data_IF_826281375396
#
_entry.id   IF_826281375396
#
_cell.length_a   1.000
_cell.length_b   1.000
_cell.length_c   1.000
_cell.angle_alpha   90.00
_cell.angle_beta   90.00
_cell.angle_gamma   90.00
#
_symmetry.space_group_name_H-M   'P 1'
#
loop_
_entity.id
_entity.type
_entity.pdbx_description
1 polymer ?
#
# COMPACT_ATOMS: atom_id res chain seq x y z
N UNK A 1 -69.49 13.08 -42.91
CA UNK A 1 -68.45 14.10 -42.91
C UNK A 1 -68.24 14.22 -41.31
N UNK A 2 -67.00 12.93 -41.19
CA UNK A 2 -66.25 12.48 -39.93
C UNK A 2 -64.56 12.76 -40.00
N UNK A 3 -63.93 13.91 -39.76
CA UNK A 3 -62.61 13.75 -40.04
C UNK A 3 -62.22 12.63 -38.68
N UNK A 4 -61.48 11.79 -38.70
CA UNK A 4 -60.85 10.68 -37.32
C UNK A 4 -59.56 11.25 -37.58
N UNK A 5 -58.97 12.35 -36.50
CA UNK A 5 -57.53 12.74 -35.92
C UNK A 5 -56.69 11.05 -35.38
N UNK A 6 -56.12 10.85 -36.22
CA UNK A 6 -55.00 10.11 -36.14
C UNK A 6 -53.80 10.57 -35.23
N UNK A 7 -53.84 9.89 -33.63
CA UNK A 7 -53.16 10.50 -32.90
C UNK A 7 -51.85 9.56 -33.54
N UNK A 8 -50.46 9.89 -33.56
CA UNK A 8 -49.50 9.06 -33.41
C UNK A 8 -48.72 9.46 -32.57
N UNK A 9 -48.85 8.31 -31.27
CA UNK A 9 -48.32 8.18 -30.37
C UNK A 9 -46.26 8.05 -30.35
N UNK A 10 -45.27 9.04 -30.53
CA UNK A 10 -44.17 8.64 -30.94
C UNK A 10 -43.42 8.09 -29.16
N UNK A 11 -43.59 6.66 -28.80
CA UNK A 11 -42.27 6.42 -27.93
C UNK A 11 -41.45 6.59 -28.32
N UNK A 12 -40.73 7.73 -27.52
CA UNK A 12 -39.39 7.70 -27.33
C UNK A 12 -38.57 6.75 -26.38
N UNK A 13 -38.05 5.77 -26.92
CA UNK A 13 -37.75 4.86 -26.32
C UNK A 13 -36.04 5.29 -25.89
N UNK A 14 -36.01 6.05 -24.35
CA UNK A 14 -34.43 6.39 -23.84
C UNK A 14 -33.63 5.17 -23.41
N UNK A 15 -32.42 4.88 -24.52
CA UNK A 15 -31.52 3.80 -24.29
C UNK A 15 -30.69 4.29 -23.13
N UNK A 16 -31.07 4.12 -21.95
CA UNK A 16 -29.85 4.08 -21.06
C UNK A 16 -29.09 3.34 -21.45
N UNK A 17 -27.39 3.92 -22.13
CA UNK A 17 -26.43 2.66 -22.09
C UNK A 17 -26.09 3.10 -20.46
N UNK A 18 -25.99 1.97 -19.92
CA UNK A 18 -25.18 1.73 -18.98
C UNK A 18 -24.03 1.45 -18.93
N UNK A 19 -22.89 2.83 -19.35
CA UNK A 19 -21.53 2.49 -18.96
C UNK A 19 -20.67 1.75 -18.17
N UNK A 20 -20.92 0.88 -17.89
CA UNK A 20 -20.00 -0.28 -16.86
C UNK A 20 -18.65 0.41 -17.54
N UNK A 21 -18.43 1.36 -16.82
CA UNK A 21 -16.92 1.48 -17.25
C UNK A 21 -15.78 0.68 -16.44
N UNK A 22 -15.59 -0.14 -17.07
CA UNK A 22 -14.06 -0.92 -16.33
C UNK A 22 -13.11 0.09 -15.37
N UNK A 23 -13.87 -0.02 -14.34
CA UNK A 23 -12.25 0.94 -13.18
C UNK A 23 -11.23 0.26 -13.25
N UNK A 24 -10.39 0.23 -14.46
CA UNK A 24 -9.08 -0.21 -14.41
C UNK A 24 -8.43 0.74 -13.28
N UNK A 25 -7.86 0.07 -12.81
CA UNK A 25 -6.81 0.37 -11.62
C UNK A 25 -6.35 2.01 -12.33
N UNK A 26 -6.38 3.04 -12.21
CA UNK A 26 -5.69 4.57 -12.47
C UNK A 26 -4.71 4.93 -11.27
N UNK A 27 -3.60 4.69 -11.89
CA UNK A 27 -1.89 5.02 -11.95
C UNK A 27 -2.03 6.75 -12.04
N UNK A 28 -1.58 7.48 -11.37
CA UNK A 28 -1.04 9.07 -11.50
C UNK A 28 0.43 9.08 -11.15
N UNK A 29 0.87 10.06 -11.99
CA UNK A 29 2.34 10.53 -11.84
C UNK A 29 2.52 11.65 -10.44
N UNK A 30 3.74 11.87 -10.62
CA UNK A 30 3.54 13.13 -9.57
C UNK A 30 5.18 13.15 -9.99
N UNK A 31 5.42 14.91 -9.79
CA UNK A 31 6.94 15.67 -9.87
C UNK A 31 7.27 16.07 -8.25
N UNK A 32 6.39 16.10 -7.86
CA UNK A 32 6.98 16.96 -6.50
C UNK A 32 6.64 15.89 -5.39
N UNK A 33 6.71 16.24 -4.00
CA UNK A 33 6.79 15.85 -2.95
C UNK A 33 5.76 15.95 -2.44
N UNK A 34 5.02 17.12 -2.51
CA UNK A 34 3.96 18.21 -2.59
C UNK A 34 2.76 17.26 -3.21
N UNK A 35 2.53 17.12 -4.51
CA UNK A 35 1.81 16.44 -5.42
C UNK A 35 1.65 15.22 -5.22
N UNK A 36 2.58 14.68 -4.68
CA UNK A 36 2.38 13.02 -4.40
C UNK A 36 1.81 13.04 -3.17
N UNK A 37 1.77 14.08 -2.34
CA UNK A 37 1.54 13.55 -1.15
C UNK A 37 -0.72 13.92 -1.28
N UNK A 38 -0.67 15.35 -1.89
CA UNK A 38 -2.51 15.00 -2.65
C UNK A 38 -3.03 14.72 -2.94
N UNK A 39 -2.22 13.60 -4.14
CA UNK A 39 -2.87 12.51 -4.67
C UNK A 39 -2.95 11.39 -4.01
N UNK A 40 -2.09 10.88 -2.72
CA UNK A 40 -2.02 9.88 -2.24
C UNK A 40 -3.42 9.85 -0.91
N UNK A 41 -3.38 11.31 -0.61
CA UNK A 41 -4.57 11.60 0.21
C UNK A 41 -5.82 11.30 -0.65
N UNK A 42 -6.13 11.10 -1.65
CA UNK A 42 -7.53 11.04 -2.73
C UNK A 42 -7.57 9.41 -3.35
N UNK A 43 -6.50 9.05 -2.99
CA UNK A 43 -6.50 7.36 -3.39
C UNK A 43 -7.79 6.65 -3.08
N UNK A 44 -8.52 6.42 -4.45
CA UNK A 44 -9.78 5.39 -4.13
C UNK A 44 -9.36 3.40 -4.22
N UNK A 45 -9.79 2.93 -3.73
CA UNK A 45 -9.72 1.42 -3.95
C UNK A 45 -8.92 1.17 -5.52
N UNK A 46 -8.05 0.45 -5.67
CA UNK A 46 -7.45 0.00 -6.90
C UNK A 46 -6.49 1.48 -7.37
N UNK A 47 -6.67 2.43 -7.15
CA UNK A 47 -5.67 4.02 -7.57
C UNK A 47 -4.32 3.86 -6.69
N UNK A 48 -3.23 4.46 -7.49
CA UNK A 48 -1.74 4.71 -6.80
C UNK A 48 -1.26 6.06 -7.63
N UNK A 49 -0.25 6.37 -6.90
CA UNK A 49 0.80 7.14 -7.34
C UNK A 49 2.28 6.94 -7.36
N UNK A 50 3.04 7.34 -8.04
CA UNK A 50 4.07 6.75 -8.26
C UNK A 50 4.89 8.40 -8.87
N UNK A 51 6.23 8.38 -8.61
CA UNK A 51 7.25 9.63 -8.70
C UNK A 51 8.70 9.39 -8.38
N UNK A 52 9.03 8.30 -9.00
CA UNK A 52 10.80 7.67 -9.07
C UNK A 52 11.63 9.01 -8.92
N UNK A 53 11.03 10.06 -9.72
CA UNK A 53 12.24 11.13 -10.07
C UNK A 53 12.49 12.01 -8.26
N UNK A 54 11.77 12.19 -7.29
CA UNK A 54 11.62 12.82 -6.26
C UNK A 54 12.75 12.67 -5.66
N UNK A 55 12.92 11.08 -5.44
CA UNK A 55 14.43 10.41 -5.51
C UNK A 55 14.85 9.73 -6.03
N UNK A 56 16.08 10.54 -6.81
CA UNK A 56 16.54 9.30 -8.26
C UNK A 56 17.53 8.05 -7.79
N UNK A 57 17.59 8.01 -6.65
CA UNK A 57 18.85 6.91 -6.03
C UNK A 57 18.85 7.07 -4.85
N UNK A 58 19.29 5.76 -4.19
CA UNK A 58 19.00 4.97 -2.98
C UNK A 58 18.81 3.87 -2.37
N UNK A 59 18.97 3.21 -1.16
CA UNK A 59 18.12 2.33 -1.15
C UNK A 59 16.47 2.21 -1.03
N UNK A 60 15.28 1.42 -0.73
CA UNK A 60 14.35 1.37 -1.15
C UNK A 60 13.78 0.24 -0.06
N UNK A 61 12.57 1.05 0.22
CA UNK A 61 11.94 0.11 1.49
C UNK A 61 10.40 0.57 1.03
N UNK A 62 9.35 -0.22 1.65
CA UNK A 62 7.79 -0.45 1.50
C UNK A 62 7.40 -0.42 3.16
N UNK A 63 6.45 0.00 3.10
CA UNK A 63 5.53 0.36 4.83
C UNK A 63 4.13 0.13 4.02
N UNK A 64 3.70 -1.19 4.67
CA UNK A 64 2.33 -1.68 4.60
C UNK A 64 1.44 -1.05 5.87
N UNK A 65 0.50 -0.43 5.53
CA UNK A 65 -0.24 -0.12 6.58
C UNK A 65 -1.42 -1.02 6.52
N UNK A 66 -1.34 -2.02 7.59
CA UNK A 66 -2.91 -2.31 6.89
C UNK A 66 -4.11 -2.11 7.30
N UNK A 67 -4.42 -1.29 8.49
CA UNK A 67 -5.50 -0.15 9.08
C UNK A 67 -5.90 0.54 8.01
N UNK A 68 -4.89 1.12 7.10
CA UNK A 68 -5.34 1.81 6.02
C UNK A 68 -5.32 1.26 4.77
N UNK A 69 -5.04 0.00 4.52
CA UNK A 69 -5.11 -0.29 3.41
C UNK A 69 -4.23 0.02 2.37
N UNK A 70 -2.82 0.96 2.70
CA UNK A 70 -1.72 1.61 1.92
C UNK A 70 -0.69 0.99 2.20
N UNK A 71 0.14 0.60 1.02
CA UNK A 71 1.43 0.37 1.05
C UNK A 71 1.90 1.77 0.42
N UNK A 72 3.21 1.94 0.97
CA UNK A 72 4.27 3.33 0.88
C UNK A 72 5.37 3.31 0.63
N UNK A 73 6.20 3.36 -0.64
CA UNK A 73 7.30 3.24 -1.31
C UNK A 73 8.37 4.43 -0.91
N UNK A 74 9.66 4.39 -0.07
CA UNK A 74 10.37 5.01 0.24
C UNK A 74 11.44 4.96 -0.73
N UNK A 75 12.47 5.63 -1.25
CA UNK A 75 13.93 5.65 -1.33
C UNK A 75 14.82 6.46 -0.72
N UNK A 76 15.61 6.37 -0.43
CA UNK A 76 16.68 6.87 0.43
C UNK A 76 15.79 8.11 2.10
N UNK A 77 14.71 7.45 2.23
CA UNK A 77 14.13 8.00 3.29
C UNK A 77 13.15 9.42 2.80
N UNK A 78 12.29 9.06 1.23
CA UNK A 78 11.62 10.03 0.89
C UNK A 78 10.75 9.33 -0.03
N UNK A 79 9.24 9.83 0.53
CA UNK A 79 8.00 9.06 -0.15
C UNK A 79 7.98 8.94 -1.76
N UNK A 80 8.94 8.00 -2.35
CA UNK A 80 7.91 8.07 -4.07
C UNK A 80 6.98 7.32 -4.45
N UNK A 81 6.22 6.59 -4.09
CA UNK A 81 5.00 5.65 -4.19
C UNK A 81 4.23 5.48 -3.63
N UNK A 82 2.82 5.98 -3.46
CA UNK A 82 1.79 5.04 -2.49
C UNK A 82 0.60 4.39 -3.58
N UNK A 83 0.26 3.77 -2.63
CA UNK A 83 -1.13 2.70 -3.76
C UNK A 83 -1.78 1.97 -2.52
N UNK A 84 -3.29 1.62 -2.92
CA UNK A 84 -4.39 1.26 -2.12
C UNK A 84 -3.58 -0.47 -2.46
N UNK A 85 -4.78 -1.14 -1.16
CA UNK A 85 -3.90 -2.47 -1.13
C UNK A 85 -4.98 -3.22 -0.77
N UNK A 86 -5.44 -4.59 -0.72
CA UNK A 86 -6.20 -5.66 -0.74
C UNK A 86 -5.22 -6.56 0.80
N UNK A 87 -5.17 -6.69 1.77
CA UNK A 87 -4.81 -7.71 2.51
C UNK A 87 -5.28 -8.73 3.21
N UNK A 88 -5.12 -9.79 3.96
CA UNK A 88 -5.07 -10.78 4.40
C UNK A 88 -6.65 -10.46 5.07
N UNK A 89 -7.85 -11.21 4.65
CA UNK A 89 -9.13 -11.22 5.41
C UNK A 89 -9.21 -12.00 6.57
N UNK A 90 -10.20 -11.71 7.51
CA UNK A 90 -10.19 -12.41 8.67
C UNK A 90 -10.36 -14.07 8.46
N UNK A 91 -8.91 -14.73 9.55
CA UNK A 91 -8.96 -15.86 9.49
C UNK A 91 -7.70 -16.16 8.23
N UNK A 92 -7.22 -15.48 7.82
CA UNK A 92 -5.92 -15.46 6.62
C UNK A 92 -5.54 -14.17 6.72
N UNK A 93 -5.17 -13.48 7.85
CA UNK A 93 -4.67 -12.04 8.40
C UNK A 93 -3.43 -11.72 8.00
N UNK A 94 -3.04 -10.92 7.07
CA UNK A 94 -1.41 -10.99 6.58
C UNK A 94 -0.66 -10.60 8.09
N UNK A 95 0.73 -11.30 8.38
CA UNK A 95 1.48 -11.40 9.16
C UNK A 95 2.27 -9.90 9.37
N UNK A 96 1.97 -9.27 10.34
CA UNK A 96 2.73 -7.69 10.55
C UNK A 96 4.20 -8.28 11.34
N UNK A 97 5.21 -7.51 10.90
CA UNK A 97 6.06 -7.32 10.95
C UNK A 97 7.81 -6.79 10.02
N UNK A 98 9.04 -6.98 10.37
CA UNK A 98 9.94 -6.07 9.46
C UNK A 98 10.11 -7.81 8.25
N UNK A 99 9.40 -7.88 7.35
CA UNK A 99 10.23 -8.84 6.09
C UNK A 99 11.53 -8.18 5.03
N UNK A 100 12.01 -9.43 4.45
CA UNK A 100 12.98 -8.92 3.13
C UNK A 100 12.39 -9.41 2.03
N UNK A 101 12.40 -8.78 0.91
CA UNK A 101 12.38 -9.93 -0.60
C UNK A 101 13.07 -11.11 -0.56
N UNK A 102 12.40 -12.51 -0.59
CA UNK A 102 13.05 -13.49 -0.54
C UNK A 102 13.22 -13.99 -1.95
N UNK A 103 12.21 -13.68 -3.02
CA UNK A 103 12.38 -14.30 -3.95
C UNK A 103 11.51 -12.87 -5.11
N UNK A 104 11.83 -13.16 -6.00
CA UNK A 104 10.55 -12.19 -7.24
C UNK A 104 10.79 -12.75 -8.23
N UNK A 105 9.55 -13.05 -8.94
CA UNK A 105 8.74 -14.02 -10.05
C UNK A 105 7.68 -12.79 -10.25
N UNK A 106 7.97 -12.42 -12.03
CA UNK A 106 7.09 -12.20 -12.70
C UNK A 106 5.78 -12.92 -12.85
N UNK A 107 5.94 -13.96 -13.21
CA UNK A 107 5.05 -14.87 -13.79
C UNK A 107 4.36 -15.82 -12.72
N UNK A 108 4.32 -15.70 -11.36
CA UNK A 108 4.13 -16.42 -10.63
C UNK A 108 2.70 -17.02 -10.41
N UNK A 109 2.72 -18.29 -9.78
CA UNK A 109 1.53 -19.20 -9.73
C UNK A 109 1.61 -19.56 -8.47
N UNK A 110 0.09 -19.55 -7.86
CA UNK A 110 -0.02 -20.21 -6.03
C UNK A 110 -0.14 -21.85 -6.63
N UNK A 111 1.03 -22.31 -5.92
CA UNK A 111 1.06 -23.75 -5.50
C UNK A 111 0.04 -23.99 -4.67
N UNK A 112 -0.39 -23.11 -3.85
CA UNK A 112 -1.83 -23.65 -2.56
C UNK A 112 -3.19 -23.10 -3.00
N UNK A 113 -2.98 -21.95 -3.79
CA UNK A 113 -4.57 -21.69 -4.20
C UNK A 113 -4.80 -22.04 -5.81
N UNK A 114 -5.10 -23.54 -6.66
CA UNK A 114 -5.46 -23.57 -7.48
C UNK A 114 -5.16 -22.83 -8.52
N UNK A 115 -3.53 -22.55 -8.78
CA UNK A 115 -2.87 -22.11 -9.69
C UNK A 115 -2.95 -21.02 -9.81
N UNK A 116 -3.57 -20.02 -8.91
CA UNK A 116 -4.19 -18.72 -9.55
C UNK A 116 -2.52 -17.77 -10.00
N UNK A 117 -3.08 -16.71 -10.65
CA UNK A 117 -2.07 -15.65 -10.92
C UNK A 117 -1.80 -15.07 -9.50
N UNK A 118 -0.20 -14.73 -9.87
CA UNK A 118 -0.01 -14.04 -8.90
C UNK A 118 1.37 -13.20 -9.19
N UNK A 119 0.77 -12.26 -10.23
CA UNK A 119 1.95 -11.59 -11.17
C UNK A 119 2.90 -10.30 -10.18
N UNK A 120 3.60 -10.52 -10.88
CA UNK A 120 5.06 -9.45 -9.89
C UNK A 120 5.04 -9.96 -8.60
N UNK A 121 5.32 -11.70 -8.25
CA UNK A 121 5.37 -11.68 -6.92
C UNK A 121 6.97 -11.28 -6.35
N UNK A 122 6.56 -10.85 -5.30
CA UNK A 122 7.58 -10.12 -3.84
C UNK A 122 7.46 -11.17 -2.88
N UNK A 123 8.42 -12.26 -2.67
CA UNK A 123 8.11 -13.27 -1.44
C UNK A 123 8.48 -12.35 -0.33
N UNK A 124 7.43 -12.77 0.32
CA UNK A 124 7.93 -11.97 2.20
C UNK A 124 8.43 -13.26 3.15
N UNK A 125 7.23 -14.73 2.84
CA UNK A 125 7.71 -15.51 3.80
C UNK A 125 7.81 -16.88 2.51
N UNK A 126 8.19 -18.04 3.70
CA UNK A 126 8.51 -18.98 2.47
C UNK A 126 6.97 -19.64 2.74
N UNK A 127 6.68 -19.40 4.22
CA UNK A 127 5.00 -19.99 3.76
C UNK A 127 3.82 -19.55 2.94
N UNK A 128 4.56 -18.45 2.27
CA UNK A 128 3.38 -18.08 0.41
C UNK A 128 2.92 -16.63 1.12
N UNK A 129 3.52 -15.95 2.00
CA UNK A 129 2.65 -14.43 2.37
C UNK A 129 3.86 -13.76 0.94
N UNK A 130 3.15 -12.65 0.34
CA UNK A 130 3.88 -11.96 -0.34
C UNK A 130 3.27 -10.60 -1.02
N UNK A 131 4.17 -9.60 -1.90
CA UNK A 131 2.86 -9.02 -2.55
C UNK A 131 3.08 -8.81 -3.74
N UNK A 132 1.79 -8.79 -4.15
CA UNK A 132 1.76 -9.22 -6.06
C UNK A 132 0.22 -8.72 -6.58
N UNK A 133 0.10 -8.44 -7.56
CA UNK A 133 -0.82 -8.00 -8.60
C UNK A 133 -2.03 -9.00 -8.22
N UNK A 134 -3.15 -8.28 -7.24
CA UNK A 134 -4.26 -8.45 -7.38
C UNK A 134 -5.76 -8.01 -7.21
N UNK A 135 -6.90 -8.64 -6.53
CA UNK A 135 -7.83 -7.84 -6.47
C UNK A 135 -7.73 -7.01 -5.81
N UNK A 136 -8.50 -5.84 -5.99
CA UNK A 136 -8.78 -4.47 -4.91
C UNK A 136 -9.92 -3.75 -4.63
N UNK A 137 -11.23 -4.91 -3.92
CA UNK A 137 -11.89 -4.19 -3.58
C UNK A 137 -12.34 -2.79 -2.91
N UNK A 138 -11.21 -2.79 -2.15
CA UNK A 138 -11.17 -1.34 -0.82
C UNK A 138 -11.13 -2.11 0.40
N UNK A 139 -11.37 -3.35 0.57
CA UNK A 139 -11.25 -3.81 2.00
C UNK A 139 -10.37 -5.63 1.77
N UNK A 140 -9.88 -5.89 3.24
CA UNK A 140 -9.32 -7.27 2.71
C UNK A 140 -10.12 -8.32 2.39
N UNK A 141 -9.19 -9.34 1.30
CA UNK A 141 -9.82 -10.45 1.10
C UNK A 141 -8.68 -11.40 0.28
N UNK A 142 -7.71 -10.93 0.77
CA UNK A 142 -6.77 -12.40 -0.06
C UNK A 142 -6.66 -13.34 1.60
N UNK A 143 -5.77 -14.20 1.29
CA UNK A 143 -5.68 -14.88 1.89
C UNK A 143 -4.05 -14.99 2.13
N UNK A 144 -3.95 -14.21 2.95
CA UNK A 144 -2.33 -13.55 4.14
C UNK A 144 -1.55 -13.05 3.06
N UNK A 145 -1.68 -12.72 1.06
CA UNK A 145 -0.95 -11.63 0.63
C UNK A 145 -1.21 -10.35 0.70
N UNK A 146 -0.49 -9.40 0.16
CA UNK A 146 -0.74 -8.13 -0.07
C UNK A 146 -1.19 -7.34 -1.53
N UNK A 147 -2.33 -7.54 -1.92
CA UNK A 147 -2.43 -7.61 -3.47
C UNK A 147 -2.23 -5.82 -3.70
N UNK A 148 -2.00 -5.63 -4.87
CA UNK A 148 -1.39 -4.22 -5.21
C UNK A 148 -1.73 -4.36 -6.99
N UNK A 149 -2.14 -2.77 -7.14
CA UNK A 149 -2.75 -2.92 -8.65
C UNK A 149 -1.93 -3.02 -9.69
N UNK A 150 -1.97 -3.56 -10.41
CA UNK A 150 -1.42 -4.55 -11.59
C UNK A 150 -0.09 -3.36 -12.01
N UNK A 151 -0.04 -2.27 -12.36
CA UNK A 151 0.78 -1.70 -12.96
C UNK A 151 1.90 -1.02 -12.01
N UNK A 152 1.19 -0.67 -10.93
CA UNK A 152 1.90 -0.67 -9.30
C UNK A 152 2.95 -1.61 -9.00
N UNK A 153 1.78 -2.96 -8.69
CA UNK A 153 3.34 -3.76 -8.91
C UNK A 153 4.57 -4.17 -9.88
N UNK A 154 3.87 -3.43 -11.21
CA UNK A 154 5.20 -3.67 -11.76
C UNK A 154 6.14 -2.70 -11.44
N UNK A 155 5.87 -1.43 -11.54
CA UNK A 155 6.77 -0.45 -11.26
C UNK A 155 7.49 -0.86 -9.99
N UNK A 156 6.68 -1.34 -8.91
CA UNK A 156 7.72 -1.60 -7.88
C UNK A 156 8.86 -2.96 -7.94
N UNK A 157 7.76 -4.25 -8.54
CA UNK A 157 9.05 -5.01 -9.18
C UNK A 157 10.22 -4.66 -10.01
N UNK A 158 10.10 -3.34 -10.85
CA UNK A 158 11.64 -3.46 -11.57
C UNK A 158 12.21 -2.25 -10.62
N UNK A 159 11.55 -1.79 -9.83
CA UNK A 159 12.75 -0.96 -8.61
C UNK A 159 13.40 -1.40 -7.49
N UNK A 160 12.69 -2.55 -7.51
CA UNK A 160 12.61 -3.59 -6.23
C UNK A 160 14.28 -4.41 -6.28
N UNK A 161 14.44 -5.38 -5.40
CA UNK A 161 15.86 -6.28 -5.09
C UNK A 161 15.39 -6.80 -4.46
N UNK A 162 16.13 -8.49 -4.14
CA UNK A 162 16.16 -9.40 -3.10
C UNK A 162 16.62 -8.63 -2.16
N UNK A 163 16.36 -9.37 -0.33
CA UNK A 163 16.34 -8.68 0.62
C UNK A 163 16.03 -6.99 0.83
N UNK A 164 15.54 -6.37 -0.19
CA UNK A 164 14.97 -5.21 0.06
C UNK A 164 13.77 -5.51 1.63
N UNK A 165 14.07 -4.23 2.36
CA UNK A 165 12.78 -4.24 3.64
C UNK A 165 11.90 -3.86 2.81
N UNK A 166 10.49 -4.42 3.71
CA UNK A 166 9.18 -4.57 3.43
C UNK A 166 8.73 -4.44 5.40
N UNK A 167 8.02 -3.24 5.54
CA UNK A 167 7.62 -3.49 6.94
C UNK A 167 5.77 -3.31 6.71
N UNK A 168 5.55 -4.06 7.45
CA UNK A 168 3.93 -4.46 7.53
C UNK A 168 3.47 -4.09 8.77
N UNK A 169 2.50 -3.77 9.10
CA UNK A 169 2.43 -2.91 10.56
C UNK A 169 0.33 -2.62 10.59
N UNK A 170 0.03 -2.43 12.00
CA UNK A 170 -1.84 -2.49 11.85
C UNK A 170 -2.11 -3.59 11.83
N UNK A 171 -3.84 -3.37 12.16
CA UNK A 171 -4.55 -4.34 11.67
C UNK A 171 -5.79 -4.00 10.78
N UNK A 172 -6.07 -4.90 9.75
CA UNK A 172 -7.04 -4.76 9.00
C UNK A 172 -8.19 -4.19 9.78
N UNK A 173 -8.94 -2.96 9.61
CA UNK A 173 -10.70 -2.74 10.38
C UNK A 173 -10.39 -2.18 12.21
N UNK A 174 -8.82 -1.74 12.23
CA UNK A 174 -8.73 -1.21 13.59
C UNK A 174 -8.37 0.17 12.86
N UNK A 175 -9.18 1.27 13.74
CA UNK A 175 -8.92 2.49 13.32
C UNK A 175 -7.56 3.10 12.60
N UNK A 176 -7.78 4.42 11.41
CA UNK A 176 -6.78 4.81 11.22
C UNK A 176 -5.98 4.94 12.15
N UNK A 177 -4.92 5.11 12.24
CA UNK A 177 -3.52 6.26 13.30
C UNK A 177 -3.39 7.05 12.51
N UNK A 178 -4.16 8.12 12.96
CA UNK A 178 -3.65 9.63 12.25
C UNK A 178 -2.24 9.84 12.62
N UNK A 179 -1.23 9.66 11.62
CA UNK A 179 -0.09 10.31 11.98
C UNK A 179 -0.14 11.70 11.65
N UNK A 180 0.11 12.36 12.59
CA UNK A 180 0.52 13.98 12.77
C UNK A 180 1.99 13.96 11.92
N UNK A 181 2.21 14.76 10.96
CA UNK A 181 3.37 14.79 10.82
C UNK A 181 4.87 13.77 10.44
N UNK A 182 3.69 12.36 9.63
CA UNK A 182 5.62 11.79 8.98
C UNK A 182 4.98 10.23 9.41
N UNK A 183 5.76 9.66 8.87
CA UNK A 183 5.82 7.82 8.94
C UNK A 183 6.27 7.71 10.35
N UNK A 184 6.64 7.87 11.14
CA UNK A 184 7.22 7.96 12.65
C UNK A 184 7.18 9.03 13.00
N UNK A 185 6.51 10.02 13.15
CA UNK A 185 6.02 11.00 14.33
C UNK A 185 5.31 10.34 15.21
N UNK A 186 6.22 10.85 16.74
CA UNK A 186 6.33 10.35 17.89
C UNK A 186 4.21 10.63 18.21
N UNK A 187 3.69 9.81 18.31
CA UNK A 187 2.21 9.59 19.01
C UNK A 187 1.66 10.68 19.37
N UNK A 188 0.78 11.19 18.82
CA UNK A 188 0.83 12.69 19.78
C UNK A 188 -0.70 12.45 20.56
N UNK A 189 -0.71 11.44 21.39
CA UNK A 189 -1.26 11.49 22.81
C UNK A 189 -0.78 11.83 24.02
N UNK A 190 -0.26 12.98 24.56
CA UNK A 190 -0.01 13.09 26.21
C UNK A 190 0.69 11.76 26.78
N UNK A 191 -0.43 10.80 27.00
CA UNK A 191 -0.72 9.86 27.87
C UNK A 191 0.36 8.51 27.37
N UNK A 192 0.60 8.06 26.28
CA UNK A 192 0.90 6.94 25.95
C UNK A 192 2.14 6.86 25.04
N UNK A 193 3.12 8.48 25.69
CA UNK A 193 4.70 8.51 25.11
C UNK A 193 5.15 7.41 26.34
N UNK A 194 5.67 6.08 25.69
CA UNK A 194 6.49 5.12 26.43
C UNK A 194 7.79 5.88 26.95
N UNK A 195 7.93 6.52 28.09
CA UNK A 195 8.82 6.81 28.40
C UNK A 195 10.21 6.33 27.79
N UNK A 196 10.27 5.30 27.39
CA UNK A 196 11.60 4.70 27.24
C UNK A 196 11.83 4.94 25.29
N UNK A 197 11.04 5.56 24.83
CA UNK A 197 11.16 6.10 23.38
C UNK A 197 11.54 7.66 23.10
N UNK A 198 12.22 8.42 24.46
CA UNK A 198 12.09 9.93 24.36
C UNK A 198 13.72 9.30 24.95
N UNK A 199 14.45 10.32 24.11
CA UNK A 199 16.16 9.99 25.33
C UNK A 199 15.74 11.03 26.24
N UNK A 200 16.58 11.27 27.54
CA UNK A 200 16.73 12.04 27.84
C UNK A 200 17.51 13.21 28.00
N UNK A 201 17.14 14.37 28.19
CA UNK A 201 17.88 15.50 28.26
C UNK A 201 19.46 15.76 28.17
N UNK A 202 19.65 14.64 28.83
CA UNK A 202 21.38 14.02 29.15
C UNK A 202 21.89 12.91 28.38
N UNK A 203 20.91 12.14 27.77
CA UNK A 203 21.45 11.06 26.57
C UNK A 203 21.68 11.74 24.74
N UNK A 204 22.32 11.25 24.48
CA UNK A 204 22.44 11.50 22.95
C UNK A 204 21.99 10.66 22.08
N UNK A 205 22.25 8.89 22.77
CA UNK A 205 21.92 7.77 22.26
C UNK A 205 21.18 7.03 23.45
N UNK A 206 20.38 6.06 22.48
CA UNK A 206 20.22 5.01 23.63
C UNK A 206 20.23 3.38 22.83
N UNK A 207 21.29 2.99 22.89
CA UNK A 207 21.43 1.30 22.19
C UNK A 207 21.67 0.53 23.39
N UNK A 208 20.54 -0.57 23.02
CA UNK A 208 19.75 -2.15 23.79
C UNK A 208 19.81 -2.80 22.82
N UNK A 209 20.82 -3.13 22.13
CA UNK A 209 20.81 -4.48 21.43
C UNK A 209 20.50 -6.01 21.71
N UNK A 210 20.69 -6.39 23.08
CA UNK A 210 20.21 -7.68 24.17
C UNK A 210 18.58 -7.43 23.31
N UNK A 211 17.95 -6.59 23.40
CA UNK A 211 16.44 -6.73 23.16
C UNK A 211 16.46 -6.95 21.55
N UNK A 212 16.87 -7.44 20.41
CA UNK A 212 17.62 -7.24 19.25
C UNK A 212 17.90 -8.71 19.06
N UNK A 213 16.76 -9.85 19.32
CA UNK A 213 17.12 -11.75 18.79
C UNK A 213 17.29 -11.10 17.46
N UNK A 214 18.54 -11.80 16.97
CA UNK A 214 19.05 -12.04 15.86
C UNK A 214 18.09 -12.26 14.37
N UNK A 215 18.48 -10.74 13.86
CA UNK A 215 17.53 -10.66 12.68
C UNK A 215 18.01 -9.36 11.69
N UNK A 216 17.40 -8.91 10.64
CA UNK A 216 17.85 -7.65 9.81
C UNK A 216 17.75 -6.44 10.94
N UNK A 217 18.58 -5.91 10.72
CA UNK A 217 18.20 -4.42 12.10
C UNK A 217 18.02 -3.02 10.79
N UNK A 218 16.97 -2.68 10.91
CA UNK A 218 16.68 -1.44 9.96
C UNK A 218 16.77 -0.41 11.25
N UNK A 219 17.34 0.49 10.57
CA UNK A 219 17.34 1.83 11.18
C UNK A 219 16.54 3.08 10.09
N UNK A 220 15.60 4.16 10.71
CA UNK A 220 14.77 4.80 10.16
C UNK A 220 15.05 6.15 11.33
N UNK A 221 15.85 7.01 10.32
CA UNK A 221 16.13 8.52 10.51
C UNK A 221 15.17 9.31 10.36
N UNK A 222 14.66 9.98 11.43
CA UNK A 222 13.10 11.33 11.09
C UNK A 222 14.22 12.64 11.22
N UNK A 223 14.06 13.47 10.58
CA UNK A 223 14.48 14.81 10.44
C UNK A 223 13.49 15.68 11.40
N UNK A 224 12.08 15.21 11.26
CA UNK A 224 11.79 16.29 11.96
C UNK A 224 11.92 16.58 13.51
N UNK A 225 12.50 15.63 14.39
CA UNK A 225 12.81 15.90 15.68
C UNK A 225 14.34 16.22 15.97
N UNK A 226 14.73 17.13 15.29
CA UNK A 226 15.64 18.40 15.77
C UNK A 226 15.26 19.74 16.47
#
# INVERSE_FOLDING_TARGET
MNLAIKFLASVFFLLTLSLSGNIYAQGAKATSAVELARKADALKPGEWVWAPRIAPSGPISVYVDLSRQIATVYRNGVRIGVSTVSSGKKGHETPTGVFTILQKDAKHRSSKYNNAPMPFTERLTWDGVALHAGGLPGYPESHGCVHLPLEFSRLLFDASHLGMTVVVAGRAGDPPIHQIGGVLAPFGDKETVNSHLVLRPDETYRWTPELSKAGPVTMIVSRSDQ
#
